data_IF_400095400238
#
_entry.id   IF_400095400238
#
_cell.length_a   1.000
_cell.length_b   1.000
_cell.length_c   1.000
_cell.angle_alpha   90.00
_cell.angle_beta   90.00
_cell.angle_gamma   90.00
#
_symmetry.space_group_name_H-M   'P 1'
#
loop_
_entity.id
_entity.type
_entity.pdbx_description
1 polymer ?
#
# COMPACT_ATOMS: atom_id res chain seq x y z
N UNK A 1 -1.58 15.97 -28.22
CA UNK A 1 -0.71 14.65 -28.06
C UNK A 1 -1.33 13.48 -27.03
N UNK A 2 -2.02 12.47 -27.16
CA UNK A 2 -2.92 11.56 -26.81
C UNK A 2 -1.80 11.32 -25.65
N UNK A 3 -2.86 11.41 -24.33
CA UNK A 3 -2.14 10.66 -22.77
C UNK A 3 -2.68 9.04 -23.12
N UNK A 4 -2.01 8.40 -22.63
CA UNK A 4 -1.92 7.11 -22.16
C UNK A 4 -2.91 6.49 -20.59
N UNK A 5 -4.06 7.57 -20.90
CA UNK A 5 -4.76 7.20 -19.63
C UNK A 5 -6.00 6.04 -18.99
N UNK A 6 -6.06 5.16 -18.19
CA UNK A 6 -7.11 4.25 -18.00
C UNK A 6 -8.08 5.09 -16.67
N UNK A 7 -9.68 4.95 -17.60
CA UNK A 7 -9.91 5.47 -16.78
C UNK A 7 -11.15 4.62 -16.87
N UNK A 8 -11.44 4.31 -15.19
CA UNK A 8 -12.52 3.25 -15.06
C UNK A 8 -13.87 3.38 -15.00
N UNK A 9 -15.07 2.70 -15.28
CA UNK A 9 -16.43 2.72 -15.28
C UNK A 9 -16.55 3.88 -13.64
N UNK A 10 -16.29 2.78 -12.92
CA UNK A 10 -16.43 3.35 -11.73
C UNK A 10 -15.95 4.80 -11.62
N UNK A 11 -15.00 5.06 -11.61
CA UNK A 11 -14.20 6.45 -11.74
C UNK A 11 -15.05 7.48 -12.21
N UNK A 12 -15.63 7.23 -13.85
CA UNK A 12 -16.09 7.88 -14.93
C UNK A 12 -17.43 8.23 -14.03
N UNK A 13 -18.06 7.29 -13.10
CA UNK A 13 -19.14 7.20 -12.53
C UNK A 13 -19.04 8.86 -11.24
N UNK A 14 -17.93 8.39 -10.86
CA UNK A 14 -17.94 9.33 -9.56
C UNK A 14 -17.40 10.77 -10.13
N UNK A 15 -16.60 10.70 -11.19
CA UNK A 15 -16.21 12.37 -11.81
C UNK A 15 -17.14 12.96 -12.86
N UNK A 16 -17.88 12.39 -13.17
CA UNK A 16 -19.02 12.37 -14.69
C UNK A 16 -18.23 12.20 -16.17
N UNK A 17 -19.29 11.84 -16.84
CA UNK A 17 -18.61 11.44 -18.47
C UNK A 17 -18.09 13.11 -18.84
N UNK A 18 -18.02 14.17 -18.50
CA UNK A 18 -17.15 15.39 -18.93
C UNK A 18 -16.04 15.28 -18.79
N UNK A 19 -15.88 15.47 -17.32
CA UNK A 19 -14.48 15.39 -17.10
C UNK A 19 -13.37 14.22 -16.59
N UNK A 20 -14.28 13.32 -16.81
CA UNK A 20 -13.84 11.62 -17.88
C UNK A 20 -13.41 12.17 -19.23
N UNK A 21 -14.00 12.85 -20.16
CA UNK A 21 -14.01 12.82 -21.43
C UNK A 21 -12.25 14.13 -21.38
N UNK A 22 -12.67 15.21 -20.60
CA UNK A 22 -11.18 15.84 -20.75
C UNK A 22 -10.40 15.13 -20.23
N UNK A 23 -10.28 14.32 -19.00
CA UNK A 23 -9.01 13.70 -18.43
C UNK A 23 -8.58 12.97 -20.03
N UNK A 24 -9.19 11.75 -20.66
CA UNK A 24 -8.73 11.45 -21.84
C UNK A 24 -8.64 11.99 -23.13
N UNK A 25 -8.99 13.38 -22.99
CA UNK A 25 -8.22 14.10 -24.16
C UNK A 25 -7.04 15.18 -23.92
N UNK A 26 -6.42 14.34 -22.69
CA UNK A 26 -5.70 15.03 -21.59
C UNK A 26 -5.37 16.51 -21.69
N UNK A 27 -6.64 17.38 -20.91
CA UNK A 27 -6.70 18.28 -20.22
C UNK A 27 -7.02 17.81 -18.65
N UNK A 28 -6.20 18.80 -18.19
CA UNK A 28 -6.59 18.09 -16.72
C UNK A 28 -6.26 17.00 -15.78
N UNK A 29 -4.72 15.85 -16.53
CA UNK A 29 -4.32 15.54 -15.87
C UNK A 29 -2.51 16.00 -16.67
N UNK A 30 -1.59 15.56 -15.35
CA UNK A 30 -0.45 15.85 -15.79
C UNK A 30 0.50 14.98 -16.35
N UNK A 31 1.58 16.31 -16.84
CA UNK A 31 2.39 15.09 -17.95
C UNK A 31 3.31 14.39 -16.82
N UNK A 32 4.20 14.72 -15.87
CA UNK A 32 4.85 13.83 -14.93
C UNK A 32 4.06 13.70 -13.93
N UNK A 33 4.01 12.49 -13.19
CA UNK A 33 3.37 12.35 -12.10
C UNK A 33 4.28 11.31 -11.04
N UNK A 34 3.88 11.19 -9.38
CA UNK A 34 4.49 10.33 -8.75
C UNK A 34 3.36 9.51 -8.32
N UNK A 35 3.66 7.81 -9.17
CA UNK A 35 2.91 6.92 -9.03
C UNK A 35 1.95 6.81 -7.53
N UNK A 36 0.87 6.97 -7.15
CA UNK A 36 0.68 6.59 -5.95
C UNK A 36 0.35 5.50 -5.26
N UNK A 37 1.20 4.61 -6.07
CA UNK A 37 1.27 3.15 -5.88
C UNK A 37 3.08 2.86 -5.04
N UNK A 38 3.47 3.26 -6.56
CA UNK A 38 5.22 3.30 -6.26
C UNK A 38 5.80 4.13 -5.99
N UNK A 39 5.62 5.06 -6.30
CA UNK A 39 6.05 6.70 -5.73
C UNK A 39 7.25 6.99 -6.36
N UNK A 40 7.33 6.24 -7.35
CA UNK A 40 8.36 6.38 -8.84
C UNK A 40 7.56 7.29 -9.75
N UNK A 41 8.59 8.35 -10.12
CA UNK A 41 7.97 9.25 -11.42
C UNK A 41 7.71 8.06 -12.31
N UNK A 42 6.43 8.54 -13.01
CA UNK A 42 5.47 8.34 -14.29
C UNK A 42 5.34 9.57 -15.54
N UNK A 43 5.51 9.32 -16.37
CA UNK A 43 4.88 10.15 -17.64
C UNK A 43 3.32 9.77 -18.45
N UNK A 44 2.45 10.70 -18.43
CA UNK A 44 1.27 10.01 -18.64
C UNK A 44 1.34 10.55 -20.46
N UNK A 45 1.98 10.83 -21.54
CA UNK A 45 2.70 10.57 -22.25
C UNK A 45 3.04 9.60 -23.07
N UNK A 46 4.03 8.99 -22.24
CA UNK A 46 5.14 7.72 -22.62
C UNK A 46 4.71 6.37 -22.18
N UNK A 47 3.88 6.58 -20.91
CA UNK A 47 3.65 5.28 -21.17
C UNK A 47 1.92 5.02 -20.16
N UNK A 48 1.65 3.91 -20.34
CA UNK A 48 0.26 4.00 -19.77
C UNK A 48 -0.07 4.22 -17.80
N UNK A 49 -1.43 4.63 -17.94
CA UNK A 49 -1.27 5.56 -15.99
C UNK A 49 -2.76 5.40 -16.07
N UNK A 50 -3.19 4.36 -15.06
CA UNK A 50 -4.16 5.05 -14.31
C UNK A 50 -4.66 5.96 -13.75
N UNK A 51 -6.18 6.42 -13.56
CA UNK A 51 -6.47 7.32 -12.13
C UNK A 51 -7.02 6.14 -11.16
N UNK A 52 -6.61 6.88 -10.41
CA UNK A 52 -7.08 6.61 -9.16
C UNK A 52 -7.97 7.57 -8.43
N UNK A 53 -8.95 7.52 -7.95
CA UNK A 53 -9.84 8.59 -7.02
C UNK A 53 -9.78 8.36 -5.56
N UNK A 54 -9.64 8.73 -5.14
CA UNK A 54 -9.72 8.92 -3.44
C UNK A 54 -11.38 9.62 -3.14
N UNK A 55 -11.78 9.02 -2.29
CA UNK A 55 -13.13 9.83 -1.72
C UNK A 55 -13.25 9.79 -0.61
N UNK A 56 -13.86 11.01 -0.20
CA UNK A 56 -13.91 10.68 1.35
C UNK A 56 -15.06 12.07 2.05
N UNK A 57 -15.96 11.52 2.42
CA UNK A 57 -17.01 12.24 3.03
C UNK A 57 -17.32 13.40 1.82
N UNK A 58 -16.82 14.28 1.61
CA UNK A 58 -17.28 15.60 0.58
C UNK A 58 -16.18 15.83 -0.07
N UNK A 59 -14.91 15.31 0.22
CA UNK A 59 -13.72 16.00 -0.69
C UNK A 59 -13.54 14.24 -1.44
N UNK A 60 -13.04 14.75 -2.89
CA UNK A 60 -12.46 13.36 -3.61
C UNK A 60 -10.98 14.11 -4.33
N UNK A 61 -9.99 13.76 -4.97
CA UNK A 61 -8.44 13.84 -4.91
C UNK A 61 -8.00 12.18 -5.89
N UNK A 62 -8.09 13.27 -7.18
CA UNK A 62 -7.36 12.68 -8.61
C UNK A 62 -6.35 12.48 -8.12
N UNK A 63 -5.73 11.02 -8.43
CA UNK A 63 -4.38 10.48 -8.50
C UNK A 63 -3.65 9.81 -9.41
N UNK A 64 -2.76 9.63 -9.74
CA UNK A 64 -2.20 8.84 -10.96
C UNK A 64 -1.20 7.58 -10.30
N UNK A 65 -1.10 6.59 -11.28
CA UNK A 65 -0.22 5.48 -10.79
C UNK A 65 0.03 4.78 -12.07
N UNK A 66 1.27 4.24 -12.40
CA UNK A 66 1.24 2.94 -13.51
C UNK A 66 0.39 2.35 -13.67
N UNK A 67 -0.64 1.73 -14.71
CA UNK A 67 -1.46 0.86 -15.34
C UNK A 67 -0.90 -0.48 -14.70
N UNK A 68 0.68 -0.52 -14.56
CA UNK A 68 1.26 -1.62 -13.84
C UNK A 68 1.34 -1.92 -11.92
N UNK A 69 0.86 -0.85 -11.83
CA UNK A 69 1.09 -0.54 -10.22
C UNK A 69 -0.41 -0.84 -9.59
N UNK A 70 -1.56 -0.50 -9.89
CA UNK A 70 -2.63 -0.84 -9.61
C UNK A 70 -3.56 -0.33 -10.73
N UNK A 71 -4.75 -0.95 -10.86
CA UNK A 71 -5.43 -0.14 -12.07
C UNK A 71 -6.67 0.83 -11.64
N UNK A 72 -7.26 1.79 -12.67
CA UNK A 72 -8.01 2.55 -12.35
C UNK A 72 -9.37 2.20 -11.59
N UNK A 73 -9.64 2.49 -10.12
CA UNK A 73 -10.23 2.81 -9.21
C UNK A 73 -10.97 3.72 -8.53
N UNK A 74 -11.80 3.54 -7.65
CA UNK A 74 -12.28 4.56 -6.89
C UNK A 74 -12.23 4.35 -5.66
N UNK A 75 -11.38 4.58 -4.76
CA UNK A 75 -10.63 4.42 -2.93
C UNK A 75 -11.54 5.27 -2.13
N UNK A 76 -12.07 4.79 -0.84
CA UNK A 76 -12.67 5.51 0.03
C UNK A 76 -11.74 5.32 0.68
N UNK A 77 -11.54 6.95 1.33
CA UNK A 77 -10.42 7.21 2.79
C UNK A 77 -11.08 8.02 3.75
N UNK A 78 -10.94 7.79 4.80
CA UNK A 78 -11.05 9.18 5.99
C UNK A 78 -10.78 10.36 5.15
N UNK A 79 -11.73 11.49 5.67
CA UNK A 79 -11.58 12.57 5.74
C UNK A 79 -10.76 13.47 6.07
N UNK A 80 -10.07 12.99 7.08
CA UNK A 80 -8.89 13.52 7.52
C UNK A 80 -7.60 13.04 7.19
N UNK A 81 -7.75 12.52 6.39
CA UNK A 81 -6.68 11.34 5.65
C UNK A 81 -6.10 12.12 4.00
N UNK A 82 -7.37 12.50 3.29
CA UNK A 82 -7.59 13.42 2.60
C UNK A 82 -6.77 14.63 2.20
N UNK A 83 -7.35 15.24 4.02
CA UNK A 83 -7.17 16.56 4.02
C UNK A 83 -5.59 16.99 3.94
N UNK A 84 -5.00 15.61 4.97
CA UNK A 84 -3.28 15.98 4.78
C UNK A 84 -2.63 15.33 3.47
N UNK A 85 -3.19 14.81 2.80
CA UNK A 85 -2.77 14.60 1.41
C UNK A 85 -3.34 15.79 0.92
N UNK A 86 -3.74 16.88 0.49
CA UNK A 86 -4.36 17.85 -0.12
C UNK A 86 -3.59 19.11 0.50
N UNK A 87 -3.11 19.15 1.90
CA UNK A 87 -2.17 20.24 1.90
C UNK A 87 -0.61 20.12 1.79
N UNK A 88 -0.33 18.71 1.16
CA UNK A 88 0.82 18.52 1.01
C UNK A 88 1.06 18.77 -0.81
N UNK A 89 0.21 18.72 -1.02
CA UNK A 89 0.31 19.01 -2.64
C UNK A 89 0.19 20.48 -3.13
N UNK A 90 -0.71 21.01 -2.10
CA UNK A 90 -0.80 23.22 -2.04
C UNK A 90 0.36 23.48 -1.31
N UNK A 91 1.22 22.73 -0.58
CA UNK A 91 2.27 23.31 -0.30
C UNK A 91 3.61 23.07 -0.99
N UNK A 92 3.40 22.39 -2.06
CA UNK A 92 4.51 22.12 -3.09
C UNK A 92 4.13 23.41 -4.49
N UNK A 93 2.97 24.19 -4.30
CA UNK A 93 3.06 24.86 -5.77
C UNK A 93 3.24 26.55 -4.72
N UNK A 94 4.58 26.82 -4.83
CA UNK A 94 4.82 27.62 -4.61
C UNK A 94 4.34 29.66 -5.03
N UNK A 95 4.54 30.08 -3.16
CA UNK A 95 3.82 31.40 -3.00
C UNK A 95 4.24 32.35 -4.06
N UNK A 96 3.76 33.85 -4.11
CA UNK A 96 4.65 34.57 -3.39
C UNK A 96 3.50 36.16 -2.17
N UNK A 97 4.39 35.68 -0.80
CA UNK A 97 4.35 37.09 -0.25
C UNK A 97 3.27 37.97 0.12
N UNK A 98 3.10 37.94 1.07
CA UNK A 98 2.62 38.98 2.47
C UNK A 98 1.59 40.28 2.41
N UNK A 99 1.10 40.33 3.05
CA UNK A 99 0.73 41.63 4.07
C UNK A 99 -0.32 41.45 4.86
N UNK A 100 -0.05 41.96 6.07
CA UNK A 100 -1.30 41.06 7.37
C UNK A 100 -2.35 42.47 7.69
N UNK A 101 -3.19 41.92 7.75
CA UNK A 101 -4.38 43.12 8.20
C UNK A 101 -5.24 41.97 9.42
N UNK A 102 -5.40 42.77 10.88
CA UNK A 102 -6.27 41.86 11.65
C UNK A 102 -7.82 41.92 11.90
N UNK A 103 -8.83 41.69 13.11
CA UNK A 103 -9.71 40.89 13.16
C UNK A 103 -10.88 41.13 13.14
N UNK A 104 -11.73 39.88 12.71
CA UNK A 104 -12.94 39.52 13.28
C UNK A 104 -14.27 40.01 12.20
N UNK A 105 -15.65 39.74 12.20
CA UNK A 105 -16.25 39.13 13.77
C UNK A 105 -16.89 37.70 12.48
N UNK A 106 -17.70 36.89 13.48
CA UNK A 106 -17.89 35.68 13.19
C UNK A 106 -19.29 35.09 12.33
N UNK A 107 -19.32 34.29 11.88
CA UNK A 107 -20.17 33.98 11.09
C UNK A 107 -21.90 33.36 12.04
N UNK A 108 -22.97 33.50 10.75
CA UNK A 108 -24.01 33.17 11.71
C UNK A 108 -24.48 31.54 11.58
N UNK A 109 -24.96 30.95 12.44
CA UNK A 109 -25.22 29.32 12.87
C UNK A 109 -26.45 28.62 11.70
N UNK A 110 -25.84 28.03 11.09
CA UNK A 110 -27.30 27.60 10.15
C UNK A 110 -27.79 26.16 11.06
N UNK A 111 -29.63 25.96 10.94
CA UNK A 111 -29.61 24.84 11.87
C UNK A 111 -29.70 23.58 11.70
N UNK A 112 -30.21 22.95 12.64
CA UNK A 112 -30.15 21.33 13.57
C UNK A 112 -30.50 20.91 11.97
N UNK A 113 -30.10 20.14 10.80
CA UNK A 113 -30.41 18.91 10.22
C UNK A 113 -29.85 17.52 11.23
N UNK A 114 -31.24 17.18 10.90
CA UNK A 114 -31.33 15.88 11.71
C UNK A 114 -30.03 14.87 11.15
N UNK A 115 -29.49 14.04 11.95
CA UNK A 115 -28.28 13.25 11.85
C UNK A 115 -28.61 11.83 10.67
N UNK A 116 -28.10 11.51 9.83
CA UNK A 116 -28.72 10.55 9.10
C UNK A 116 -28.32 9.52 10.30
N UNK A 117 -28.88 8.37 10.01
CA UNK A 117 -28.06 6.76 10.73
C UNK A 117 -27.46 6.54 10.02
N UNK A 118 -26.29 5.87 10.72
CA UNK A 118 -25.12 5.32 10.78
C UNK A 118 -25.11 4.28 9.68
N UNK A 119 -24.63 4.60 8.28
CA UNK A 119 -25.29 3.80 7.01
C UNK A 119 -23.43 2.75 6.96
N UNK A 120 -24.22 1.69 8.05
CA UNK A 120 -22.88 0.34 8.11
C UNK A 120 -21.91 0.80 6.60
N UNK A 121 -20.38 1.10 6.84
CA UNK A 121 -20.14 1.19 6.31
C UNK A 121 -19.45 -0.32 5.99
N UNK A 122 -19.48 -1.13 4.44
CA UNK A 122 -18.87 -2.11 4.35
C UNK A 122 -17.30 -2.15 4.39
N UNK A 123 -17.44 -3.78 4.59
CA UNK A 123 -15.92 -4.03 5.40
C UNK A 123 -14.70 -3.48 4.33
N UNK A 124 -13.84 -2.57 4.50
CA UNK A 124 -12.99 -2.56 3.39
C UNK A 124 -11.73 -3.52 4.01
N UNK A 125 -11.89 -4.21 2.40
CA UNK A 125 -9.99 -5.03 2.65
C UNK A 125 -8.90 -3.86 2.95
N UNK A 126 -8.00 -5.01 3.86
CA UNK A 126 -6.39 -4.00 3.71
C UNK A 126 -5.90 -4.01 2.61
N UNK A 127 -5.13 -3.17 2.25
CA UNK A 127 -4.56 -3.34 0.57
C UNK A 127 -2.69 -3.48 1.34
N UNK A 128 -1.99 -4.24 0.78
CA UNK A 128 -0.86 -4.66 1.32
C UNK A 128 0.25 -3.93 0.49
N UNK A 129 0.97 -3.48 0.66
CA UNK A 129 2.48 -3.74 -0.54
C UNK A 129 3.18 -4.41 0.23
N UNK A 130 4.17 -5.19 -0.92
CA UNK A 130 5.43 -6.18 -0.69
C UNK A 130 6.44 -5.39 -1.20
N UNK A 131 7.93 -5.29 -0.66
CA UNK A 131 8.56 -4.78 -0.74
C UNK A 131 9.74 -6.13 -0.77
N UNK A 132 10.10 -6.31 -2.30
CA UNK A 132 11.72 -7.51 -2.41
C UNK A 132 12.74 -7.01 -1.90
N UNK A 133 13.86 -7.80 -1.42
CA UNK A 133 15.12 -7.51 -0.78
C UNK A 133 15.89 -8.70 -0.35
N UNK A 134 17.24 -8.35 -0.51
CA UNK A 134 18.25 -9.67 0.07
C UNK A 134 18.36 -8.95 2.03
N UNK A 135 18.37 -9.70 3.01
CA UNK A 135 18.59 -9.54 4.37
C UNK A 135 19.75 -10.42 4.27
N UNK A 136 21.11 -9.69 5.34
CA UNK A 136 21.70 -10.66 5.76
C UNK A 136 21.35 -11.13 7.21
N UNK A 137 21.56 -12.34 7.55
CA UNK A 137 21.09 -12.98 8.56
C UNK A 137 22.15 -13.54 9.46
N UNK A 138 22.84 -13.17 10.30
CA UNK A 138 24.47 -13.55 10.51
C UNK A 138 25.35 -13.34 9.46
N UNK A 139 25.94 -14.49 8.97
CA UNK A 139 26.92 -14.81 7.54
C UNK A 139 25.82 -14.92 6.36
N UNK A 140 24.66 -14.96 6.54
CA UNK A 140 24.14 -15.52 5.05
C UNK A 140 23.17 -15.05 4.88
N UNK A 141 23.30 -14.72 3.76
CA UNK A 141 22.28 -14.05 2.59
C UNK A 141 20.65 -14.27 2.53
N UNK A 142 19.99 -14.04 2.97
CA UNK A 142 18.13 -14.72 2.58
C UNK A 142 17.55 -13.70 1.76
N UNK A 143 16.90 -14.63 1.03
CA UNK A 143 15.66 -13.69 0.10
C UNK A 143 14.45 -13.12 1.38
N UNK A 144 14.17 -11.89 1.63
CA UNK A 144 12.97 -12.06 2.26
C UNK A 144 12.23 -10.68 1.45
N UNK A 145 11.01 -10.91 2.25
CA UNK A 145 9.55 -9.85 1.60
C UNK A 145 9.42 -9.21 3.24
N UNK A 146 8.93 -7.54 2.69
CA UNK A 146 8.73 -6.78 3.27
C UNK A 146 7.21 -6.65 3.31
N UNK A 147 6.25 -6.95 4.19
CA UNK A 147 4.84 -7.14 3.80
C UNK A 147 4.22 -5.85 4.62
N UNK A 148 4.09 -4.34 4.27
CA UNK A 148 3.08 -3.21 4.93
C UNK A 148 1.63 -2.84 4.27
N UNK A 149 0.92 -2.66 5.09
CA UNK A 149 -0.32 -2.04 4.61
C UNK A 149 -0.54 -0.84 4.09
N UNK A 150 -1.28 -0.45 3.35
CA UNK A 150 -1.31 1.40 2.51
C UNK A 150 -1.75 2.20 3.59
N UNK A 151 -2.21 1.28 4.90
CA UNK A 151 -2.96 2.69 5.98
C UNK A 151 -3.39 1.36 7.25
N UNK A 152 -4.06 2.14 8.10
CA UNK A 152 -3.96 1.35 9.43
C UNK A 152 -5.04 0.26 9.32
N UNK A 153 -4.59 -0.98 9.86
CA UNK A 153 -5.37 -2.31 9.82
C UNK A 153 -6.49 -2.18 10.76
N UNK A 154 -7.63 -2.37 10.63
CA UNK A 154 -9.25 -2.55 11.91
C UNK A 154 -9.46 -4.38 11.96
N UNK A 155 -10.07 -4.49 12.80
CA UNK A 155 -10.67 -5.48 12.86
C UNK A 155 -12.20 -5.17 11.60
N UNK A 156 -12.93 -6.19 11.22
CA UNK A 156 -13.73 -6.27 10.87
C UNK A 156 -15.31 -5.94 11.97
N UNK A 157 -15.86 -4.87 12.14
CA UNK A 157 -16.70 -5.03 13.08
C UNK A 157 -16.14 -4.14 14.19
N UNK A 158 -15.06 -3.68 14.26
CA UNK A 158 -14.66 -2.83 15.60
C UNK A 158 -14.55 -1.16 15.19
N UNK A 159 -14.77 -0.55 16.06
CA UNK A 159 -14.90 1.10 16.10
C UNK A 159 -13.54 1.47 16.86
N UNK A 160 -12.69 0.43 16.97
CA UNK A 160 -11.28 0.98 17.46
C UNK A 160 -10.10 1.63 16.39
N UNK A 161 -9.68 3.19 16.85
CA UNK A 161 -8.65 3.91 16.32
C UNK A 161 -7.35 3.23 16.08
N UNK A 162 -7.08 1.98 16.22
CA UNK A 162 -6.04 1.39 16.20
C UNK A 162 -5.61 0.58 15.11
N UNK A 163 -4.20 0.21 15.19
CA UNK A 163 -3.83 -1.24 14.02
C UNK A 163 -3.53 -2.24 14.73
N UNK A 164 -4.64 -2.97 13.88
CA UNK A 164 -4.66 -4.32 14.71
C UNK A 164 -3.47 -5.24 13.40
N UNK A 165 -2.61 -4.71 12.76
CA UNK A 165 -2.09 -5.48 11.97
C UNK A 165 -1.31 -6.51 12.43
N UNK A 166 -0.75 -6.11 13.11
CA UNK A 166 0.54 -7.14 14.10
C UNK A 166 -0.06 -8.03 15.04
N UNK A 167 -1.23 -7.75 16.14
CA UNK A 167 -2.12 -8.47 16.44
C UNK A 167 -3.08 -9.81 15.29
N UNK A 168 -3.12 -9.39 14.45
CA UNK A 168 -3.59 -10.08 13.54
C UNK A 168 -3.12 -11.19 12.93
N UNK A 169 -1.74 -10.99 12.70
CA UNK A 169 -0.68 -11.79 12.45
C UNK A 169 0.10 -12.54 13.56
N UNK A 170 0.18 -12.03 14.79
CA UNK A 170 0.51 -13.29 15.78
C UNK A 170 -0.93 -14.19 15.87
N UNK A 171 -1.72 -13.81 16.13
CA UNK A 171 -3.22 -14.90 16.38
C UNK A 171 -2.73 -16.22 14.56
N UNK A 172 -1.88 -15.75 13.46
CA UNK A 172 -2.00 -16.48 12.52
C UNK A 172 -0.30 -17.36 12.68
N UNK A 173 0.24 -17.25 13.84
CA UNK A 173 1.38 -17.47 13.85
C UNK A 173 2.73 -17.05 13.78
N UNK A 174 2.79 -15.55 13.56
CA UNK A 174 3.79 -15.09 13.63
C UNK A 174 4.14 -14.46 14.79
N UNK A 175 5.80 -14.35 15.01
CA UNK A 175 6.30 -14.15 15.75
C UNK A 175 7.06 -12.44 15.89
N UNK A 176 7.09 -11.86 16.86
CA UNK A 176 8.11 -10.42 16.80
C UNK A 176 9.00 -10.72 16.83
N UNK A 177 10.00 -10.23 16.04
CA UNK A 177 11.11 -10.45 14.97
C UNK A 177 11.81 -9.52 16.42
N UNK A 178 13.12 -10.39 17.32
CA UNK A 178 13.76 -8.89 18.25
C UNK A 178 15.23 -8.75 17.56
N UNK A 179 15.92 -9.62 17.19
CA UNK A 179 16.82 -9.98 16.64
C UNK A 179 16.93 -10.09 14.97
N UNK A 180 17.23 -9.45 13.61
CA UNK A 180 17.12 -9.25 12.55
C UNK A 180 18.44 -10.43 11.84
N UNK A 181 19.01 -10.60 12.91
CA UNK A 181 20.22 -11.81 12.56
C UNK A 181 20.10 -13.04 12.54
N UNK A 182 19.14 -13.40 12.83
CA UNK A 182 17.88 -14.52 12.97
C UNK A 182 17.33 -14.75 12.10
N UNK A 183 16.80 -16.08 11.47
CA UNK A 183 15.71 -16.14 10.81
C UNK A 183 14.48 -16.68 11.73
N UNK A 184 13.41 -15.89 11.15
CA UNK A 184 11.69 -16.00 11.83
C UNK A 184 11.81 -17.23 12.16
N UNK A 185 10.91 -17.76 12.96
CA UNK A 185 10.55 -19.11 13.22
C UNK A 185 8.89 -19.46 12.11
N UNK A 186 9.40 -20.56 11.67
CA UNK A 186 8.64 -21.16 10.40
C UNK A 186 7.39 -21.11 11.05
N UNK A 187 6.15 -20.45 10.33
CA UNK A 187 4.65 -20.82 10.35
C UNK A 187 3.76 -21.89 9.60
N UNK A 188 3.37 -23.04 10.23
CA UNK A 188 2.85 -23.93 9.19
C UNK A 188 1.99 -23.63 8.00
N UNK A 189 1.90 -24.43 7.00
CA UNK A 189 0.70 -23.82 6.02
C UNK A 189 1.13 -22.92 5.65
N UNK A 190 1.87 -21.51 5.43
CA UNK A 190 2.52 -20.51 5.01
C UNK A 190 2.93 -21.05 3.65
N UNK A 191 3.19 -19.77 2.57
CA UNK A 191 4.19 -20.00 1.61
C UNK A 191 4.25 -18.98 0.60
N UNK A 192 5.38 -18.96 0.07
CA UNK A 192 5.83 -17.83 -1.27
C UNK A 192 5.46 -18.40 -2.21
N UNK A 193 4.59 -18.17 -3.41
CA UNK A 193 4.49 -18.42 -4.55
C UNK A 193 5.31 -17.58 -5.71
N UNK A 194 6.43 -18.51 -6.26
CA UNK A 194 7.08 -17.73 -7.36
C UNK A 194 7.09 -18.87 -8.56
N UNK A 195 6.56 -17.86 -9.96
CA UNK A 195 6.03 -18.98 -11.02
C UNK A 195 7.31 -18.29 -12.09
N UNK A 196 8.00 -18.87 -12.96
CA UNK A 196 8.50 -18.08 -14.24
C UNK A 196 9.59 -17.55 -13.79
N UNK A 197 10.12 -17.10 -12.52
CA UNK A 197 11.14 -15.82 -11.92
C UNK A 197 9.84 -14.94 -11.06
N UNK A 198 9.15 -14.94 -11.26
CA UNK A 198 7.98 -13.82 -10.72
C UNK A 198 7.71 -14.40 -9.41
N UNK A 199 7.46 -12.86 -8.46
CA UNK A 199 6.60 -13.36 -7.55
C UNK A 199 4.99 -13.35 -7.61
N UNK A 200 4.26 -13.69 -7.52
CA UNK A 200 2.58 -14.22 -7.72
C UNK A 200 1.75 -13.74 -6.29
N UNK A 201 1.92 -14.63 -5.00
CA UNK A 201 1.38 -14.61 -3.76
C UNK A 201 2.30 -14.88 -2.62
N UNK A 202 1.24 -14.56 -2.12
CA UNK A 202 1.60 -15.62 -0.20
C UNK A 202 0.54 -15.95 0.02
N UNK A 203 0.62 -17.46 -0.01
CA UNK A 203 -0.42 -18.49 0.57
C UNK A 203 -0.63 -18.56 1.90
N UNK A 204 -2.00 -18.43 2.44
CA UNK A 204 -2.21 -18.82 4.04
C UNK A 204 -2.32 -20.08 3.86
N UNK A 205 -2.27 -20.89 5.28
CA UNK A 205 -3.27 -22.37 5.28
C UNK A 205 -4.85 -22.17 4.80
N UNK A 206 -5.50 -23.04 4.77
CA UNK A 206 -7.04 -22.70 4.31
C UNK A 206 -7.69 -23.25 5.14
N UNK A 207 -8.70 -22.67 5.89
CA UNK A 207 -9.62 -23.12 6.84
C UNK A 207 -9.97 -24.31 6.91
N UNK A 208 -10.57 -25.07 7.55
CA UNK A 208 -11.18 -26.30 7.78
C UNK A 208 -11.24 -27.26 6.56
N UNK A 209 -10.09 -27.65 6.15
CA UNK A 209 -9.59 -28.17 5.15
C UNK A 209 -9.70 -27.95 3.54
N UNK A 210 -10.29 -26.65 3.67
CA UNK A 210 -9.61 -25.81 2.63
C UNK A 210 -8.09 -26.04 2.04
N UNK A 211 -7.99 -25.90 0.32
CA UNK A 211 -6.38 -25.56 0.18
C UNK A 211 -5.78 -24.27 0.41
N UNK A 212 -4.82 -24.36 0.23
CA UNK A 212 -4.21 -22.20 0.47
C UNK A 212 -4.82 -21.62 0.19
N UNK A 213 -5.32 -20.65 0.45
CA UNK A 213 -5.45 -19.80 -0.31
C UNK A 213 -4.95 -17.83 -0.12
N UNK A 214 -4.34 -17.53 -1.41
CA UNK A 214 -3.82 -15.82 -1.44
C UNK A 214 -4.58 -15.25 -0.59
N UNK A 215 -3.13 -15.09 1.10
CA UNK A 215 -3.45 -13.68 1.91
C UNK A 215 -2.89 -12.66 1.08
N UNK A 216 -1.99 -12.41 0.24
CA UNK A 216 -1.41 -11.55 -0.64
C UNK A 216 -1.30 -11.89 -2.00
N UNK A 217 -2.07 -11.25 -3.25
CA UNK A 217 -1.48 -11.47 -4.42
C UNK A 217 -1.44 -10.34 -5.15
N UNK A 218 -0.12 -10.70 -6.07
CA UNK A 218 -0.02 -9.52 -7.13
C UNK A 218 -1.01 -9.33 -7.84
N UNK A 219 -1.30 -7.96 -7.99
CA UNK A 219 -2.22 -7.73 -9.25
C UNK A 219 -1.26 -8.21 -11.40
N UNK A 220 0.21 -8.20 -11.01
CA UNK A 220 0.79 -8.45 -11.70
C UNK A 220 1.67 -9.20 -11.15
N UNK A 221 2.30 -10.56 -11.77
CA UNK A 221 3.66 -11.06 -11.07
C UNK A 221 4.64 -10.10 -11.14
N UNK A 222 5.00 -9.63 -10.03
CA UNK A 222 5.83 -8.99 -9.41
C UNK A 222 7.55 -9.16 -10.19
N UNK A 223 8.17 -8.81 -11.28
CA UNK A 223 9.47 -9.21 -10.99
C UNK A 223 10.93 -8.88 -9.53
N UNK A 224 11.77 -9.80 -9.65
CA UNK A 224 12.58 -10.14 -8.47
C UNK A 224 13.93 -9.86 -8.77
N UNK A 225 14.57 -8.87 -8.36
CA UNK A 225 16.32 -9.13 -8.69
C UNK A 225 16.91 -10.81 -8.64
N UNK A 226 17.61 -10.81 -9.59
CA UNK A 226 18.11 -11.87 -10.00
C UNK A 226 19.06 -12.53 -8.74
N UNK A 227 19.50 -11.76 -7.69
CA UNK A 227 20.39 -12.17 -6.65
C UNK A 227 19.14 -12.66 -6.15
N UNK A 228 18.23 -12.14 -5.71
CA UNK A 228 16.62 -12.41 -4.70
C UNK A 228 16.39 -13.76 -5.22
N UNK A 229 15.89 -13.73 -6.23
CA UNK A 229 15.44 -15.47 -7.24
C UNK A 229 16.42 -16.52 -6.99
N UNK A 230 17.79 -15.98 -7.04
CA UNK A 230 18.56 -17.50 -6.71
C UNK A 230 19.04 -17.81 -5.38
N UNK A 231 18.77 -16.57 -4.63
CA UNK A 231 19.14 -17.07 -2.85
C UNK A 231 17.37 -17.70 -3.03
N UNK A 232 16.42 -17.47 -3.16
CA UNK A 232 15.51 -17.93 -2.86
C UNK A 232 15.14 -19.73 -3.40
N UNK A 233 15.54 -19.56 -4.71
CA UNK A 233 15.40 -21.08 -5.08
C UNK A 233 16.72 -21.99 -4.90
N UNK A 234 17.72 -21.39 -4.04
CA UNK A 234 18.81 -22.26 -3.77
C UNK A 234 18.47 -22.74 -2.54
N UNK A 235 18.00 -22.25 -1.13
CA UNK A 235 17.13 -21.84 0.03
C UNK A 235 16.17 -23.18 0.25
N UNK A 236 15.24 -22.57 -1.15
CA UNK A 236 13.45 -23.36 -0.72
C UNK A 236 12.91 -22.13 -0.10
N UNK A 237 13.25 -21.49 0.48
CA UNK A 237 13.24 -20.30 1.75
C UNK A 237 12.86 -18.91 1.06
N UNK A 238 12.44 -18.09 2.42
CA UNK A 238 11.82 -16.94 1.88
C UNK A 238 11.79 -15.98 3.49
N UNK A 239 12.35 -15.39 3.62
CA UNK A 239 11.84 -14.18 5.13
C UNK A 239 10.31 -13.85 4.78
N UNK A 240 10.01 -13.66 5.44
CA UNK A 240 8.40 -12.83 5.16
C UNK A 240 8.66 -11.63 6.81
N UNK A 241 8.82 -10.50 6.95
CA UNK A 241 8.63 -9.75 7.23
C UNK A 241 7.24 -9.19 7.14
N UNK A 242 6.74 -8.20 8.10
CA UNK A 242 5.27 -7.67 8.53
C UNK A 242 5.33 -6.64 9.71
N UNK A 243 5.18 -5.11 8.99
CA UNK A 243 5.12 -3.95 9.80
C UNK A 243 3.87 -3.65 9.49
N UNK A 244 3.61 -2.67 10.49
CA UNK A 244 2.61 -1.28 10.40
C UNK A 244 2.95 -0.03 9.49
N UNK A 245 1.73 0.79 8.70
CA UNK A 245 1.86 1.08 7.72
C UNK A 245 3.30 2.10 8.31
N UNK A 246 4.63 2.16 6.96
CA UNK A 246 5.57 3.48 7.47
C UNK A 246 6.61 3.06 8.30
N UNK A 247 6.40 1.57 8.82
CA UNK A 247 7.35 1.64 9.99
C UNK A 247 8.76 1.20 8.93
N UNK A 248 8.87 0.50 8.27
CA UNK A 248 9.98 0.13 6.99
C UNK A 248 9.83 0.90 5.91
N UNK A 249 8.70 1.39 5.00
CA UNK A 249 8.72 1.77 4.37
C UNK A 249 9.49 1.24 2.80
N UNK A 250 9.97 2.42 1.79
CA UNK A 250 10.09 1.80 0.98
C UNK A 250 11.82 2.00 0.71
N UNK A 251 12.55 0.88 0.55
CA UNK A 251 14.21 0.99 0.83
C UNK A 251 14.54 0.59 -0.24
N UNK A 252 15.54 1.65 -0.94
CA UNK A 252 16.24 1.78 -2.39
C UNK A 252 17.34 0.54 -2.06
N UNK A 253 17.86 0.19 -0.93
CA UNK A 253 19.41 -0.61 -0.92
C UNK A 253 18.73 -1.33 -0.17
N UNK A 254 19.68 -2.88 0.11
CA UNK A 254 19.50 -3.91 0.82
C UNK A 254 20.18 -3.57 2.13
N UNK A 255 20.99 -2.91 2.05
CA UNK A 255 21.63 -2.05 4.00
C UNK A 255 20.33 -1.21 4.38
N UNK A 256 20.29 0.02 3.71
CA UNK A 256 18.47 0.63 3.90
C UNK A 256 17.61 -0.30 4.57
N UNK A 257 17.54 -1.44 3.46
CA UNK A 257 16.22 -2.45 4.20
C UNK A 257 16.78 -3.20 5.87
N UNK A 258 17.90 -3.54 5.66
CA UNK A 258 18.40 -4.10 7.11
C UNK A 258 18.26 -3.32 8.03
N UNK A 259 18.62 -2.12 7.88
CA UNK A 259 19.05 -1.14 8.89
C UNK A 259 17.42 -0.43 9.31
N UNK A 260 16.39 -0.49 8.34
CA UNK A 260 14.64 0.08 8.53
C UNK A 260 14.26 -1.48 9.79
N UNK A 261 14.42 -2.41 9.34
CA UNK A 261 13.91 -3.76 9.94
C UNK A 261 14.56 -3.62 11.23
N UNK A 262 16.09 -3.60 11.83
CA UNK A 262 16.43 -3.35 13.13
C UNK A 262 15.59 -2.17 13.58
N UNK A 263 15.17 -1.04 12.93
CA UNK A 263 14.88 0.12 13.63
C UNK A 263 13.31 -0.85 14.22
N UNK A 264 12.51 -1.46 12.72
CA UNK A 264 11.01 -1.88 13.35
C UNK A 264 11.28 -2.59 14.21
N UNK A 265 12.08 -3.58 14.30
CA UNK A 265 12.33 -4.78 15.52
C UNK A 265 12.44 -4.03 16.59
N UNK A 266 13.20 -2.90 17.00
CA UNK A 266 14.13 -2.22 18.24
C UNK A 266 12.51 -1.89 19.15
N UNK A 267 11.48 -1.11 18.02
CA UNK A 267 10.37 -0.61 18.47
C UNK A 267 9.20 -1.79 18.94
N UNK A 268 9.15 -3.14 18.39
CA UNK A 268 8.81 -4.28 18.79
C UNK A 268 7.58 -4.73 17.27
N UNK A 269 7.95 -3.21 16.51
CA UNK A 269 6.87 -3.25 15.34
C UNK A 269 6.82 -4.16 14.19
N UNK A 270 7.48 -5.06 14.56
CA UNK A 270 8.34 -6.47 13.10
C UNK A 270 7.86 -7.81 13.78
N UNK A 271 6.83 -8.21 12.97
CA UNK A 271 6.94 -9.59 13.35
C UNK A 271 7.15 -10.33 12.52
N UNK A 272 7.50 -11.64 11.75
CA UNK A 272 8.30 -12.43 10.79
C UNK A 272 7.52 -14.01 10.90
N UNK A 273 8.23 -14.57 9.91
CA UNK A 273 7.83 -16.01 9.81
C UNK A 273 8.93 -16.39 7.91
N UNK A 274 9.78 -17.90 8.26
CA UNK A 274 10.39 -18.27 7.37
C UNK A 274 9.10 -19.03 6.74
N UNK A 275 8.89 -18.71 5.54
CA UNK A 275 7.78 -19.11 4.79
C UNK A 275 8.65 -20.43 3.55
N UNK A 276 8.48 -21.46 3.14
CA UNK A 276 8.67 -22.27 2.31
C UNK A 276 8.50 -21.62 0.67
N UNK A 277 9.56 -21.85 -0.55
CA UNK A 277 9.05 -21.25 -1.82
C UNK A 277 8.74 -22.10 -2.27
N UNK A 278 7.23 -22.08 -3.27
CA UNK A 278 6.48 -23.07 -4.13
C UNK A 278 6.57 -22.42 -5.57
N UNK A 279 6.32 -23.85 -6.32
CA UNK A 279 6.35 -22.77 -8.10
C UNK A 279 7.23 -22.79 -8.74
N UNK A 280 8.55 -22.64 -8.00
CA UNK A 280 10.13 -22.56 -7.98
C UNK A 280 10.13 -23.76 -8.86
#
# INVERSE_FOLDING_TARGET
>A
MTRMLDVSEDVRAEIGDEEAERLLSGDGAPGSYDCTSCRTPGDSRSERTSTVLFVGGETAVLAFAHAGCVPSQVVAVAEEQLRGAVASITATDGEPEARPEAPAPTPPTPPAVLAPDPVAEAPRQAVLGVTCGLVLCGDDLKAALVVEPTGPVTRPGSAGMGDDFLPLLIEQGFLPVLDVDRPPATVPGWSVLLVSGRLHAVMQPGRGGEGATAWWQAHQPLQVTDGWRQVAVASREVLVFAAPVGSVGRQPREDLLRDALELAASRGLLVGSTMPLTGA
#
